data_IF_994130602597
#
_entry.id   IF_994130602597
#
_cell.length_a   1.000
_cell.length_b   1.000
_cell.length_c   1.000
_cell.angle_alpha   90.00
_cell.angle_beta   90.00
_cell.angle_gamma   90.00
#
_symmetry.space_group_name_H-M   'P 1'
#
loop_
_entity.id
_entity.type
_entity.pdbx_description
1 polymer ?
#
# COMPACT_ATOMS: atom_id res chain seq x y z
N UNK A 1 -39.96 28.33 56.04
CA UNK A 1 -38.71 26.86 55.63
C UNK A 1 -38.63 26.64 54.06
N UNK A 2 -39.19 27.26 53.14
CA UNK A 2 -39.34 27.05 52.26
C UNK A 2 -37.58 28.39 51.23
N UNK A 3 -37.19 29.18 52.08
CA UNK A 3 -36.36 30.35 51.37
C UNK A 3 -34.95 29.33 51.63
N UNK A 4 -34.05 28.79 52.66
CA UNK A 4 -33.48 28.34 53.12
C UNK A 4 -33.02 27.08 51.89
N UNK A 5 -33.89 26.37 51.20
CA UNK A 5 -33.93 25.28 50.12
C UNK A 5 -33.87 26.01 48.71
N UNK A 6 -34.28 27.32 48.64
CA UNK A 6 -33.89 27.66 47.07
C UNK A 6 -32.60 28.61 47.00
N UNK A 7 -31.83 28.75 48.55
CA UNK A 7 -30.69 29.61 48.51
C UNK A 7 -29.90 28.07 48.24
N UNK A 8 -29.97 26.67 48.89
CA UNK A 8 -29.21 25.74 48.58
C UNK A 8 -28.97 24.92 47.25
N UNK A 9 -30.26 25.18 46.30
CA UNK A 9 -29.80 25.33 45.02
C UNK A 9 -29.50 25.85 43.92
N UNK A 10 -29.24 27.03 44.31
CA UNK A 10 -28.64 28.07 43.81
C UNK A 10 -27.19 28.03 43.49
N UNK A 11 -26.12 27.90 44.75
CA UNK A 11 -24.66 27.55 45.22
C UNK A 11 -24.59 26.19 44.27
N UNK A 12 -25.36 25.38 44.23
CA UNK A 12 -24.96 23.82 43.25
C UNK A 12 -24.73 24.31 41.98
N UNK A 13 -25.09 25.13 41.26
CA UNK A 13 -25.23 25.03 39.72
C UNK A 13 -24.02 26.33 39.47
N UNK A 14 -22.93 26.95 39.75
CA UNK A 14 -21.82 27.50 40.06
C UNK A 14 -20.38 26.48 40.11
N UNK A 15 -20.76 24.87 40.78
CA UNK A 15 -19.71 24.46 40.18
C UNK A 15 -18.86 23.63 39.04
N UNK A 16 -20.04 23.48 38.45
CA UNK A 16 -19.85 22.71 36.85
C UNK A 16 -19.81 23.64 35.71
N UNK A 17 -19.21 24.93 35.71
CA UNK A 17 -18.69 25.63 34.51
C UNK A 17 -16.65 25.88 34.53
N UNK A 18 -16.72 24.86 34.84
CA UNK A 18 -14.89 25.03 35.40
C UNK A 18 -14.26 23.49 34.51
N UNK A 19 -14.37 23.60 33.28
CA UNK A 19 -13.35 22.57 32.16
C UNK A 19 -13.38 23.83 30.94
N UNK A 20 -13.28 24.94 31.39
CA UNK A 20 -12.50 25.35 29.95
C UNK A 20 -10.96 25.97 30.89
N UNK A 21 -10.06 24.76 31.26
CA UNK A 21 -8.98 24.88 31.65
C UNK A 21 -8.30 24.99 30.46
N UNK A 22 -7.28 26.10 29.72
CA UNK A 22 -6.87 26.16 28.97
C UNK A 22 -6.34 25.08 28.02
N UNK A 23 -6.70 25.46 26.72
CA UNK A 23 -6.01 25.32 24.99
C UNK A 23 -4.92 26.07 25.45
N UNK A 24 -4.02 25.53 26.40
CA UNK A 24 -2.56 26.19 26.04
C UNK A 24 -2.02 25.75 24.46
N UNK A 25 -1.85 26.62 23.78
CA UNK A 25 -1.28 26.62 22.64
C UNK A 25 -0.23 26.02 22.92
N UNK A 26 0.12 24.15 22.88
CA UNK A 26 1.33 23.96 22.62
C UNK A 26 1.65 23.89 21.14
N UNK A 27 2.58 25.00 20.88
CA UNK A 27 3.24 25.33 19.89
C UNK A 27 3.51 23.97 19.63
N UNK A 28 2.97 23.25 18.45
CA UNK A 28 4.20 21.88 17.91
C UNK A 28 5.33 22.31 17.80
N UNK A 29 5.93 21.16 18.05
CA UNK A 29 7.18 21.16 17.17
C UNK A 29 7.16 22.18 15.97
N UNK A 30 8.40 22.79 15.68
CA UNK A 30 8.49 23.36 14.10
C UNK A 30 8.32 22.34 13.35
N UNK A 31 7.20 22.49 12.08
CA UNK A 31 7.54 21.81 10.81
C UNK A 31 8.51 21.08 10.63
N UNK A 32 10.12 22.25 10.78
CA UNK A 32 11.33 20.88 10.58
C UNK A 32 11.36 20.07 11.76
N UNK A 33 11.45 20.39 12.86
CA UNK A 33 11.32 19.22 13.76
C UNK A 33 10.47 18.29 13.63
N UNK A 34 9.45 18.23 12.74
CA UNK A 34 8.34 17.02 12.91
C UNK A 34 8.79 16.13 11.35
N UNK A 35 9.28 17.32 10.51
CA UNK A 35 9.95 16.66 9.34
C UNK A 35 11.49 15.53 9.60
N UNK A 36 12.29 16.48 10.41
CA UNK A 36 13.42 15.35 10.98
C UNK A 36 12.93 14.16 11.65
N UNK A 37 11.95 14.26 12.48
CA UNK A 37 11.16 12.66 12.91
C UNK A 37 10.91 12.11 12.66
N UNK A 38 9.99 12.57 11.26
CA UNK A 38 9.62 12.05 10.16
C UNK A 38 11.06 11.07 9.12
N UNK A 39 11.89 11.79 8.47
CA UNK A 39 12.79 11.10 8.18
C UNK A 39 14.05 10.25 8.96
N UNK A 40 13.70 10.48 10.23
CA UNK A 40 14.31 9.54 11.16
C UNK A 40 13.50 7.94 11.06
N UNK A 41 11.86 8.05 11.27
CA UNK A 41 11.21 7.31 11.58
C UNK A 41 11.20 6.50 9.85
N UNK A 42 11.28 6.89 8.92
CA UNK A 42 11.16 6.31 7.77
C UNK A 42 12.86 5.76 7.31
N UNK A 43 13.89 6.34 7.78
CA UNK A 43 15.42 5.67 7.99
C UNK A 43 15.06 4.09 8.74
N UNK A 44 14.60 4.44 9.94
CA UNK A 44 14.63 3.52 11.09
C UNK A 44 13.71 2.08 9.98
N UNK A 45 12.50 2.31 9.11
CA UNK A 45 11.09 1.10 9.19
C UNK A 45 12.58 0.44 7.57
N UNK A 46 12.71 1.85 6.84
CA UNK A 46 13.80 1.29 5.78
C UNK A 46 14.55 0.11 6.33
N UNK A 47 15.58 0.61 7.38
CA UNK A 47 16.35 -0.59 7.78
C UNK A 47 16.05 -1.60 8.10
N UNK A 48 14.92 -1.84 8.79
CA UNK A 48 14.14 -3.26 9.73
C UNK A 48 13.88 -3.68 8.58
N UNK A 49 12.83 -3.10 7.56
CA UNK A 49 12.02 -4.03 6.02
C UNK A 49 13.64 -4.28 5.56
N UNK A 50 14.85 -3.79 5.00
CA UNK A 50 16.12 -4.29 4.96
C UNK A 50 16.16 -5.32 5.41
N UNK A 51 16.16 -5.53 6.64
CA UNK A 51 17.04 -6.75 7.40
C UNK A 51 15.91 -8.16 7.29
N UNK A 52 14.57 -7.68 7.57
CA UNK A 52 13.95 -8.66 7.45
C UNK A 52 14.04 -8.96 6.02
N UNK A 53 13.95 -7.88 4.78
CA UNK A 53 14.02 -9.05 3.49
C UNK A 53 15.51 -9.57 3.51
N UNK A 54 16.18 -9.49 3.93
CA UNK A 54 17.47 -10.23 3.77
C UNK A 54 17.29 -11.39 4.59
N UNK A 55 16.45 -11.99 5.60
CA UNK A 55 16.21 -13.16 6.56
C UNK A 55 15.36 -13.57 5.63
N UNK A 56 14.13 -12.99 5.07
CA UNK A 56 13.42 -14.19 4.27
C UNK A 56 14.06 -14.57 2.61
N UNK A 57 14.87 -13.53 2.30
CA UNK A 57 15.89 -14.47 1.04
C UNK A 57 17.01 -14.99 1.39
N UNK A 58 17.12 -14.97 2.54
CA UNK A 58 18.02 -16.22 3.39
C UNK A 58 17.63 -17.53 3.74
N UNK A 59 16.43 -17.55 3.91
CA UNK A 59 15.20 -18.69 4.38
C UNK A 59 14.89 -19.31 3.20
N UNK A 60 13.94 -18.87 2.22
CA UNK A 60 13.38 -19.17 0.81
C UNK A 60 13.34 -19.96 0.40
N UNK A 61 13.34 -20.99 0.08
CA UNK A 61 13.39 -22.18 -0.77
C UNK A 61 13.45 -21.65 -2.49
N UNK A 62 13.65 -22.67 -3.47
CA UNK A 62 14.31 -22.06 -4.51
C UNK A 62 13.55 -20.44 -5.24
N UNK A 63 14.80 -19.87 -5.50
CA UNK A 63 14.68 -18.28 -6.09
C UNK A 63 13.69 -18.24 -6.98
N UNK A 64 12.58 -17.71 -6.67
CA UNK A 64 11.62 -16.56 -7.20
C UNK A 64 12.55 -15.60 -7.85
N UNK A 65 12.57 -15.04 -8.73
CA UNK A 65 13.26 -13.47 -9.27
C UNK A 65 13.07 -12.15 -8.29
N UNK A 66 13.80 -12.23 -7.79
CA UNK A 66 13.43 -10.67 -6.43
C UNK A 66 12.84 -9.58 -7.33
N UNK A 67 12.63 -8.75 -6.53
CA UNK A 67 11.91 -7.57 -7.61
C UNK A 67 12.74 -6.90 -7.71
N UNK A 68 13.76 -6.47 -7.71
CA UNK A 68 14.95 -5.94 -8.21
C UNK A 68 15.69 -7.03 -9.20
N UNK A 69 15.38 -8.49 -9.58
CA UNK A 69 16.53 -8.58 -10.65
C UNK A 69 15.72 -8.32 -11.96
N UNK A 70 17.12 -7.73 -12.56
CA UNK A 70 16.36 -7.57 -14.12
C UNK A 70 16.57 -8.40 -15.26
N UNK A 71 15.46 -8.14 -15.51
CA UNK A 71 15.18 -9.56 -16.63
C UNK A 71 16.77 -9.48 -17.39
N UNK A 72 16.70 -11.05 -17.78
CA UNK A 72 18.35 -11.32 -18.24
C UNK A 72 18.39 -10.64 -19.71
N UNK A 73 19.35 -10.05 -20.24
CA UNK A 73 19.36 -9.42 -21.48
C UNK A 73 19.29 -10.50 -23.07
N UNK A 74 19.14 -11.60 -22.79
CA UNK A 74 18.41 -12.81 -23.86
C UNK A 74 16.90 -12.48 -23.70
N UNK A 75 16.38 -12.02 -22.96
CA UNK A 75 14.55 -12.09 -23.22
C UNK A 75 14.09 -11.40 -23.81
N UNK A 76 14.14 -11.30 -25.00
CA UNK A 76 13.27 -10.35 -25.83
C UNK A 76 11.63 -10.63 -25.78
N UNK A 77 11.56 -9.24 -24.67
CA UNK A 77 10.05 -8.87 -24.44
C UNK A 77 9.54 -8.08 -25.46
N UNK A 78 8.16 -8.39 -26.22
CA UNK A 78 7.38 -7.66 -27.33
C UNK A 78 7.13 -6.24 -26.47
N UNK A 79 7.54 -5.30 -27.76
CA UNK A 79 7.09 -3.62 -27.33
C UNK A 79 6.22 -3.42 -26.32
N UNK A 80 4.99 -3.97 -26.93
CA UNK A 80 4.04 -3.56 -25.79
C UNK A 80 4.75 -3.89 -24.23
N UNK A 81 5.25 -5.07 -23.83
CA UNK A 81 5.52 -4.95 -22.53
C UNK A 81 6.86 -3.98 -22.05
N UNK A 82 7.13 -4.05 -23.13
CA UNK A 82 8.58 -2.92 -22.20
C UNK A 82 7.63 -1.46 -22.64
N UNK A 83 6.91 -0.98 -23.15
CA UNK A 83 6.25 0.37 -22.95
C UNK A 83 5.65 0.93 -21.98
N UNK A 84 6.72 2.23 -21.82
CA UNK A 84 6.59 3.13 -20.29
C UNK A 84 4.99 3.45 -20.21
N UNK A 85 4.79 3.22 -18.94
CA UNK A 85 3.51 3.99 -18.32
C UNK A 85 3.51 4.27 -16.96
N UNK A 86 2.72 5.37 -16.55
CA UNK A 86 2.31 6.40 -15.27
C UNK A 86 1.25 5.75 -14.90
N UNK A 87 1.50 5.25 -13.37
CA UNK A 87 -0.36 4.98 -12.80
C UNK A 87 0.29 5.07 -11.43
N UNK A 88 -0.62 5.62 -10.80
CA UNK A 88 -0.95 5.82 -9.25
C UNK A 88 -2.11 4.98 -8.79
N UNK A 89 -1.73 3.98 -8.36
CA UNK A 89 -3.98 3.33 -7.84
C UNK A 89 -3.30 2.59 -6.61
N UNK A 90 -4.40 2.42 -5.89
CA UNK A 90 -4.54 2.20 -5.00
C UNK A 90 -6.30 1.51 -4.86
N UNK A 91 -6.13 -0.03 -4.68
CA UNK A 91 -7.34 -0.61 -4.91
C UNK A 91 -6.98 -1.92 -5.34
N UNK A 92 -8.32 -2.42 -5.76
CA UNK A 92 -8.26 -4.41 -5.88
C UNK A 92 -7.23 -4.54 -6.97
N UNK A 93 -6.41 -5.88 -6.81
CA UNK A 93 -5.53 -6.06 -8.27
C UNK A 93 -5.99 -6.28 -9.25
N UNK A 94 -7.93 -7.17 -9.19
CA UNK A 94 -8.16 -7.77 -10.06
C UNK A 94 -8.32 -6.51 -11.18
N UNK A 95 -9.18 -5.27 -10.61
CA UNK A 95 -9.54 -4.06 -11.89
C UNK A 95 -8.40 -2.85 -11.86
N UNK A 96 -7.22 -3.62 -11.18
CA UNK A 96 -5.95 -2.76 -11.87
C UNK A 96 -5.61 -3.39 -12.80
N UNK A 97 -5.32 -4.77 -12.67
CA UNK A 97 -5.30 -5.52 -14.11
C UNK A 97 -5.81 -5.76 -15.12
N UNK A 98 -7.22 -5.69 -14.83
CA UNK A 98 -8.55 -5.01 -15.94
C UNK A 98 -8.50 -3.68 -16.74
N UNK A 99 -7.82 -2.79 -15.88
CA UNK A 99 -7.21 -1.63 -16.52
C UNK A 99 -6.12 -1.59 -17.30
N UNK A 100 -5.36 -1.93 -17.19
CA UNK A 100 -3.59 -2.33 -17.44
C UNK A 100 -3.86 -3.06 -19.08
N UNK A 101 -4.69 -4.54 -18.91
CA UNK A 101 -4.68 -5.34 -20.10
C UNK A 101 -5.48 -4.17 -21.08
N UNK A 102 -6.68 -3.98 -20.86
CA UNK A 102 -7.36 -3.24 -21.66
C UNK A 102 -6.92 -2.25 -22.13
N UNK A 103 -6.00 -1.39 -21.43
CA UNK A 103 -4.74 -0.12 -22.19
C UNK A 103 -3.93 -0.49 -22.91
N UNK A 104 -2.95 -2.21 -22.79
CA UNK A 104 -2.22 -2.38 -23.35
C UNK A 104 -2.40 -3.58 -24.62
N UNK A 105 -3.82 -3.97 -24.77
CA UNK A 105 -4.22 -4.77 -25.66
C UNK A 105 -4.07 -6.28 -25.23
N UNK A 106 -4.00 -6.50 -23.62
CA UNK A 106 -3.82 -7.85 -23.52
C UNK A 106 -5.58 -8.43 -22.85
N UNK A 107 -5.50 -9.68 -22.99
CA UNK A 107 -6.38 -10.54 -22.36
C UNK A 107 -6.17 -10.84 -20.53
N UNK A 108 -7.03 -10.30 -19.99
CA UNK A 108 -7.36 -10.85 -18.69
C UNK A 108 -7.78 -12.13 -18.48
N UNK A 109 -7.42 -13.26 -17.98
CA UNK A 109 -7.87 -14.14 -17.27
C UNK A 109 -7.63 -14.46 -15.67
N UNK A 110 -8.60 -14.39 -14.81
CA UNK A 110 -8.85 -14.71 -13.65
C UNK A 110 -9.51 -16.24 -13.43
N UNK A 111 -8.42 -17.11 -12.53
CA UNK A 111 -8.77 -18.43 -12.28
C UNK A 111 -8.93 -18.19 -10.65
N UNK A 112 -9.32 -19.30 -10.33
CA UNK A 112 -9.47 -20.23 -8.72
C UNK A 112 -10.57 -19.24 -7.95
N UNK A 113 -10.42 -19.70 -6.57
CA UNK A 113 -11.68 -19.04 -5.83
C UNK A 113 -10.90 -17.70 -5.58
N UNK A 114 -11.97 -16.81 -5.52
CA UNK A 114 -11.30 -15.53 -4.71
C UNK A 114 -11.73 -15.47 -3.50
N UNK A 115 -10.71 -14.80 -2.80
CA UNK A 115 -11.42 -14.79 -1.54
C UNK A 115 -12.45 -13.77 -0.82
N UNK A 116 -12.67 -14.06 0.30
CA UNK A 116 -13.87 -12.90 0.54
C UNK A 116 -13.93 -11.65 0.79
N UNK A 117 -12.46 -10.97 0.88
CA UNK A 117 -12.05 -9.95 1.30
C UNK A 117 -10.53 -10.05 -0.66
N UNK A 118 -11.35 -8.25 -1.35
CA UNK A 118 -10.68 -7.85 -1.80
C UNK A 118 -9.01 -7.87 -1.75
N UNK A 119 -8.48 -8.58 -2.68
CA UNK A 119 -6.70 -8.50 -2.34
C UNK A 119 -6.32 -6.91 -3.16
N UNK A 120 -6.35 -6.00 -2.14
CA UNK A 120 -5.61 -4.32 -2.23
C UNK A 120 -3.95 -4.73 -2.58
N UNK A 121 -3.78 -3.56 -3.27
CA UNK A 121 -2.58 -3.41 -3.96
C UNK A 121 -2.19 -1.89 -3.91
N UNK A 122 -1.47 -1.35 -3.36
CA UNK A 122 -1.20 0.55 -3.79
C UNK A 122 0.36 0.21 -4.16
N UNK A 123 0.56 0.69 -5.39
CA UNK A 123 1.65 0.88 -6.57
C UNK A 123 1.58 2.23 -7.02
N UNK A 124 3.10 2.83 -7.11
CA UNK A 124 3.03 4.35 -8.09
C UNK A 124 4.01 3.66 -8.91
N UNK A 125 4.23 3.94 -10.32
CA UNK A 125 5.21 4.00 -11.96
C UNK A 125 5.05 5.20 -12.25
N UNK A 126 6.58 5.34 -12.59
CA UNK A 126 6.56 6.97 -13.31
C UNK A 126 7.05 6.68 -14.69
N UNK A 127 7.01 6.54 -15.90
CA UNK A 127 7.32 6.48 -17.15
C UNK A 127 8.34 4.55 -16.76
N UNK A 128 7.97 3.94 -15.92
CA UNK A 128 7.77 2.34 -15.98
C UNK A 128 7.79 1.54 -17.01
N UNK A 129 8.64 0.33 -17.52
CA UNK A 129 8.13 -1.01 -18.36
C UNK A 129 6.82 -1.49 -17.65
N UNK A 130 5.97 -1.55 -18.41
CA UNK A 130 4.29 -2.24 -18.12
C UNK A 130 4.83 -3.70 -17.65
N UNK A 131 6.25 -4.20 -18.18
CA UNK A 131 6.21 -5.74 -17.18
C UNK A 131 6.49 -5.39 -16.21
N UNK A 132 7.58 -4.20 -15.60
CA UNK A 132 8.42 -4.46 -14.04
C UNK A 132 7.01 -3.90 -13.23
N UNK A 133 6.03 -3.27 -13.61
CA UNK A 133 4.72 -2.76 -13.07
C UNK A 133 4.39 -3.86 -12.75
N UNK A 134 3.54 -4.68 -13.49
CA UNK A 134 2.95 -6.12 -13.52
C UNK A 134 3.69 -6.99 -12.53
N UNK A 135 5.00 -7.23 -12.47
CA UNK A 135 5.78 -7.73 -12.15
C UNK A 135 5.73 -7.63 -10.47
N UNK A 136 6.06 -5.93 -10.25
CA UNK A 136 5.10 -5.45 -8.83
C UNK A 136 3.84 -5.92 -7.74
N UNK A 137 3.04 -5.63 -9.05
CA UNK A 137 1.98 -6.04 -8.21
C UNK A 137 1.74 -7.52 -8.08
N UNK A 138 2.35 -8.40 -9.04
CA UNK A 138 2.71 -9.60 -8.33
C UNK A 138 3.24 -10.07 -7.41
N UNK A 139 4.33 -9.31 -6.42
CA UNK A 139 4.77 -9.64 -5.41
C UNK A 139 4.22 -8.87 -4.67
N UNK A 140 3.49 -7.70 -4.62
CA UNK A 140 2.27 -7.71 -3.47
C UNK A 140 1.28 -8.17 -3.35
N UNK A 141 0.78 -9.03 -3.73
CA UNK A 141 -0.36 -10.02 -3.51
C UNK A 141 0.20 -11.94 -3.16
N UNK A 142 1.41 -11.79 -3.50
CA UNK A 142 2.18 -13.02 -3.02
C UNK A 142 1.31 -13.41 -1.80
N UNK A 143 1.49 -14.81 -1.88
CA UNK A 143 0.23 -15.64 -0.74
C UNK A 143 -0.80 -15.54 -0.61
N UNK A 144 -1.82 -14.58 -1.49
CA UNK A 144 -3.02 -15.03 -1.71
C UNK A 144 -3.27 -14.97 -3.08
N UNK A 145 -2.48 -14.57 -4.29
CA UNK A 145 -2.66 -14.81 -5.85
C UNK A 145 -1.28 -14.88 -6.38
N UNK A 146 -1.11 -15.79 -7.79
CA UNK A 146 -0.23 -15.56 -8.28
C UNK A 146 -0.77 -14.95 -9.85
N UNK A 147 0.25 -13.98 -10.10
CA UNK A 147 0.15 -12.75 -11.35
C UNK A 147 1.19 -13.59 -12.53
N UNK A 148 0.38 -13.64 -13.32
CA UNK A 148 1.31 -14.41 -14.92
C UNK A 148 1.10 -13.49 -15.52
N UNK A 149 2.24 -12.76 -16.37
CA UNK A 149 2.39 -11.96 -17.62
C UNK A 149 2.38 -12.83 -18.55
N UNK A 150 2.21 -13.26 -19.78
CA UNK A 150 2.31 -13.87 -21.11
C UNK A 150 2.55 -13.18 -22.02
N UNK A 151 3.38 -11.88 -22.46
CA UNK A 151 3.70 -11.05 -23.94
C UNK A 151 3.30 -12.32 -24.77
N UNK A 152 4.23 -13.30 -25.32
CA UNK A 152 4.02 -13.85 -26.40
C UNK A 152 1.89 -14.28 -26.60
N UNK A 153 1.75 -14.59 -25.92
CA UNK A 153 0.27 -15.21 -25.86
C UNK A 153 -0.71 -14.10 -25.70
N UNK A 154 -0.16 -12.75 -25.15
CA UNK A 154 -1.51 -11.85 -25.18
C UNK A 154 -1.71 -11.86 -24.14
N UNK A 155 -1.76 -12.03 -22.91
CA UNK A 155 -2.56 -12.88 -21.59
C UNK A 155 -2.06 -12.37 -20.68
N UNK A 156 -2.40 -11.67 -19.29
CA UNK A 156 -2.37 -11.17 -17.93
C UNK A 156 -3.44 -12.45 -17.27
N UNK A 157 -3.02 -13.64 -16.75
CA UNK A 157 -3.66 -14.26 -15.72
C UNK A 157 -3.22 -14.14 -14.09
N UNK A 158 -4.77 -13.68 -13.50
CA UNK A 158 -4.68 -13.81 -12.04
C UNK A 158 -4.79 -15.32 -11.41
N UNK A 159 -4.21 -15.90 -10.74
CA UNK A 159 -4.48 -17.38 -10.14
C UNK A 159 -4.77 -16.79 -8.57
N UNK A 160 -6.08 -16.77 -7.91
CA UNK A 160 -6.51 -17.52 -6.22
C UNK A 160 -5.77 -18.60 -6.05
N UNK A 161 -5.48 -18.52 -4.74
CA UNK A 161 -5.13 -19.49 -3.74
C UNK A 161 -4.06 -20.34 -4.26
N UNK A 162 -2.42 -19.60 -4.21
CA UNK A 162 -1.50 -20.07 -4.00
C UNK A 162 -1.34 -20.89 -3.04
#
# INVERSE_FOLDING_TARGET
>A
MRFKLILLTLATATIVSGCAAGRGDTEGPPIDEVDAKIAEAVQISANANKAISEVEVATAGPVRAGPAQHVPENVVLPPEAVQPITVDWNGPVETFLQAISQRAGYTLKVTGRAPANQVMISLRAEEEPLFGVVRRAGNMVHGYADIAFNPANGTIELRYGG
#
